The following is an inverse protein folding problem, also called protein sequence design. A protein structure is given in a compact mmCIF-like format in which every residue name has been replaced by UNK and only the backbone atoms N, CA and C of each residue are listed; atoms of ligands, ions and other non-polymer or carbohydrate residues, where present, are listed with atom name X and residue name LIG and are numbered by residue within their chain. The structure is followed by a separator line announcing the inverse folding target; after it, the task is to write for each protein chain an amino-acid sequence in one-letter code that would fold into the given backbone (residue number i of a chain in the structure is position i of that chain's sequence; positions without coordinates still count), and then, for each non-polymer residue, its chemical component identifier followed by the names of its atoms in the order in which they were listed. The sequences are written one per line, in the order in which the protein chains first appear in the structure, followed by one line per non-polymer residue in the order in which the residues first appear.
data_IF_340069441498
#
_entry.id   IF_340069441498
#
_cell.length_a   1.000
_cell.length_b   1.000
_cell.length_c   1.000
_cell.angle_alpha   90.00
_cell.angle_beta   90.00
_cell.angle_gamma   90.00
#
_symmetry.space_group_name_H-M   'P 1'
#
loop_
_entity.id
_entity.type
_entity.pdbx_description
1 polymer ?
#
# COMPACT_ATOMS: atom_id res chain seq x y z
N UNK A 1 22.77 -19.84 -8.90
CA UNK A 1 23.00 -19.34 -8.10
C UNK A 1 23.33 -17.92 -8.69
N UNK A 2 22.31 -16.78 -8.50
CA UNK A 2 22.56 -15.54 -9.16
C UNK A 2 22.53 -14.13 -7.95
N UNK A 3 23.59 -14.17 -7.45
CA UNK A 3 24.10 -13.63 -6.33
C UNK A 3 24.02 -11.63 -6.70
N UNK A 4 23.57 -11.56 -7.78
CA UNK A 4 23.52 -9.81 -8.68
C UNK A 4 22.16 -9.40 -8.75
N UNK A 5 21.54 -9.57 -7.31
CA UNK A 5 20.14 -8.85 -7.86
C UNK A 5 19.59 -8.21 -6.53
N UNK A 6 20.26 -8.44 -5.32
CA UNK A 6 19.80 -7.81 -4.04
C UNK A 6 20.13 -6.56 -3.77
N UNK A 7 20.51 -5.58 -4.43
CA UNK A 7 20.80 -4.67 -4.26
C UNK A 7 20.46 -3.35 -5.22
N UNK A 8 19.68 -3.46 -6.43
CA UNK A 8 19.63 -2.98 -7.86
C UNK A 8 18.83 -1.93 -7.45
N UNK A 9 17.84 -2.08 -6.31
CA UNK A 9 16.41 -1.27 -5.77
C UNK A 9 17.01 0.50 -5.37
N UNK A 10 18.84 0.30 -5.08
CA UNK A 10 19.16 1.32 -3.92
C UNK A 10 19.63 2.48 -4.77
N UNK A 11 19.97 2.00 -6.08
CA UNK A 11 20.87 3.07 -7.11
C UNK A 11 19.93 3.91 -7.94
N UNK A 12 18.51 3.62 -8.02
CA UNK A 12 17.77 4.37 -8.68
C UNK A 12 17.09 4.68 -7.65
N UNK A 13 17.20 6.17 -7.44
CA UNK A 13 16.31 7.36 -6.81
C UNK A 13 15.08 7.23 -7.41
N UNK A 14 14.36 6.72 -6.98
CA UNK A 14 12.84 7.02 -7.71
C UNK A 14 12.34 8.03 -6.70
N UNK A 15 11.22 8.59 -6.45
CA UNK A 15 10.21 8.87 -5.54
C UNK A 15 9.46 7.94 -4.67
N UNK A 16 9.26 7.83 -3.72
CA UNK A 16 8.45 6.70 -3.16
C UNK A 16 6.86 7.50 -3.17
N UNK A 17 5.99 6.72 -3.90
CA UNK A 17 4.56 7.08 -3.83
C UNK A 17 4.14 6.80 -2.33
N UNK A 18 3.39 7.26 -1.50
CA UNK A 18 3.10 6.56 -0.21
C UNK A 18 1.67 7.27 -0.48
N UNK A 19 0.88 6.23 -0.40
CA UNK A 19 -0.88 6.07 -0.91
C UNK A 19 -1.49 6.01 0.24
N UNK A 20 -2.21 6.66 0.69
CA UNK A 20 -3.14 6.49 2.06
C UNK A 20 -4.79 7.03 2.07
N UNK A 21 -5.72 6.37 2.61
CA UNK A 21 -7.57 7.21 2.22
C UNK A 21 -7.56 7.13 3.47
N UNK A 22 -7.30 6.40 4.62
CA UNK A 22 -8.15 6.40 5.85
C UNK A 22 -7.28 7.26 7.12
N UNK A 23 -7.53 7.55 8.03
CA UNK A 23 -6.94 7.74 9.52
C UNK A 23 -6.01 6.46 10.22
N UNK A 24 -6.15 5.55 9.95
CA UNK A 24 -5.49 4.26 10.67
C UNK A 24 -4.35 4.01 9.44
N UNK A 25 -4.44 4.02 8.33
CA UNK A 25 -3.36 4.03 7.49
C UNK A 25 -2.57 5.23 7.73
N UNK A 26 -2.29 6.85 7.26
CA UNK A 26 -2.07 7.44 8.23
C UNK A 26 -0.59 7.49 8.86
N UNK A 27 -1.68 7.47 10.53
CA UNK A 27 -0.91 6.49 11.78
C UNK A 27 0.05 6.06 11.36
N UNK A 28 0.27 4.86 10.45
CA UNK A 28 1.21 4.11 10.63
C UNK A 28 1.96 4.26 9.18
N UNK A 29 1.96 5.01 8.34
CA UNK A 29 2.65 5.77 7.55
C UNK A 29 3.47 6.83 7.89
N UNK A 30 2.81 7.77 8.61
CA UNK A 30 3.45 9.33 9.21
C UNK A 30 4.84 8.97 9.34
N UNK A 31 5.31 7.98 10.45
CA UNK A 31 6.65 7.90 11.27
C UNK A 31 7.40 7.41 10.18
N UNK A 32 7.56 7.01 8.76
CA UNK A 32 8.33 6.39 8.14
C UNK A 32 8.79 7.69 7.41
N UNK A 33 8.04 8.84 7.20
CA UNK A 33 8.43 9.62 7.10
C UNK A 33 9.76 10.71 7.02
N UNK A 34 9.81 10.03 8.34
CA UNK A 34 10.70 10.82 9.10
C UNK A 34 12.39 10.67 8.82
N UNK A 35 12.00 9.02 8.36
CA UNK A 35 13.16 8.11 8.01
C UNK A 35 13.71 7.71 6.24
N UNK A 36 12.92 8.45 5.26
CA UNK A 36 12.80 8.88 3.64
C UNK A 36 13.03 9.91 3.18
N UNK A 37 13.58 10.46 2.43
CA UNK A 37 14.07 11.53 2.24
C UNK A 37 13.82 12.09 1.09
N UNK A 38 13.13 10.85 -0.09
CA UNK A 38 12.29 11.45 -1.02
C UNK A 38 11.12 10.63 -1.10
N UNK A 39 10.15 11.52 -1.04
CA UNK A 39 8.72 10.68 -0.88
C UNK A 39 7.82 11.61 -1.36
N UNK A 40 6.78 11.60 -1.92
CA UNK A 40 5.65 12.22 -2.61
C UNK A 40 4.27 11.62 -2.02
N UNK A 41 2.99 12.20 -1.45
CA UNK A 41 1.88 12.08 -0.52
C UNK A 41 0.44 11.99 -1.57
N UNK A 42 0.04 10.83 -1.94
CA UNK A 42 -1.47 10.50 -2.71
C UNK A 42 -2.23 10.01 -1.47
N UNK A 43 -3.60 10.94 -1.09
CA UNK A 43 -4.55 10.77 -0.51
C UNK A 43 -5.42 10.18 -1.60
N UNK A 44 -6.51 9.36 -1.19
CA UNK A 44 -7.12 8.95 -2.59
C UNK A 44 -8.82 9.25 -1.91
N UNK A 45 -8.99 10.20 -0.61
CA UNK A 45 -10.35 10.79 -0.47
C UNK A 45 -11.19 9.85 0.09
N UNK A 46 -10.75 8.62 0.95
CA UNK A 46 -11.52 7.26 1.37
C UNK A 46 -12.49 8.06 2.69
N UNK A 47 -11.45 8.82 3.49
CA UNK A 47 -12.03 9.23 4.74
C UNK A 47 -11.92 10.78 4.72
N UNK A 48 -12.83 11.81 3.98
CA UNK A 48 -12.79 13.25 3.32
C UNK A 48 -12.39 14.05 4.45
N UNK A 49 -12.59 13.53 5.75
CA UNK A 49 -12.45 14.43 6.41
C UNK A 49 -10.88 14.72 7.23
N UNK A 50 -10.31 13.61 6.71
CA UNK A 50 -8.41 13.16 7.19
C UNK A 50 -7.80 14.33 7.00
N UNK A 51 -8.20 15.73 5.76
CA UNK A 51 -6.85 16.13 5.21
C UNK A 51 -6.76 17.76 5.59
N UNK A 52 -7.78 18.13 6.94
CA UNK A 52 -7.66 19.33 7.41
C UNK A 52 -6.43 19.72 7.71
N UNK A 53 -5.54 18.88 8.06
CA UNK A 53 -4.33 19.38 8.69
C UNK A 53 -2.76 18.22 8.26
N UNK A 54 -3.02 18.17 6.53
CA UNK A 54 -2.07 16.95 6.05
C UNK A 54 -2.12 17.68 4.89
N UNK A 55 -0.83 18.30 4.14
CA UNK A 55 0.03 18.72 2.99
C UNK A 55 -0.16 17.15 1.92
N UNK A 56 -0.62 17.58 1.26
CA UNK A 56 -0.42 15.86 0.32
C UNK A 56 0.24 16.70 -1.24
N UNK A 57 0.80 15.57 -2.01
CA UNK A 57 1.22 16.02 -3.24
C UNK A 57 0.14 15.65 -4.54
N UNK A 58 -0.62 14.68 -4.46
CA UNK A 58 -1.74 14.46 -5.25
C UNK A 58 -2.96 13.71 -4.06
N UNK A 59 -4.42 13.81 -4.63
CA UNK A 59 -5.71 13.89 -4.39
C UNK A 59 -6.49 12.86 -5.42
N UNK A 60 -6.91 12.13 -4.79
CA UNK A 60 -8.05 11.83 -6.01
C UNK A 60 -9.61 12.23 -5.59
N UNK A 61 -9.94 13.01 -6.56
CA UNK A 61 -11.20 13.23 -6.28
C UNK A 61 -12.28 12.27 -6.37
N UNK A 62 -12.92 12.22 -5.13
CA UNK A 62 -13.95 10.59 -5.62
C UNK A 62 -15.67 11.41 -5.65
N UNK A 63 -15.91 10.61 -6.82
CA UNK A 63 -17.58 10.92 -7.48
C UNK A 63 -18.52 10.47 -6.11
N UNK A 64 -19.62 11.03 -6.44
CA UNK A 64 -20.72 10.54 -6.17
C UNK A 64 -21.71 9.50 -6.80
N UNK A 65 -21.09 8.40 -6.72
CA UNK A 65 -22.19 7.05 -7.06
C UNK A 65 -22.39 5.96 -5.88
N UNK A 66 -23.70 5.23 -6.28
CA UNK A 66 -23.82 4.54 -4.98
C UNK A 66 -23.38 3.51 -4.05
N UNK A 67 -22.48 3.04 -5.19
CA UNK A 67 -21.47 2.08 -4.78
C UNK A 67 -20.23 2.58 -4.49
N UNK A 68 -19.65 3.15 -3.29
CA UNK A 68 -18.65 3.93 -2.70
C UNK A 68 -17.26 3.24 -2.94
N UNK A 69 -17.58 1.41 -2.73
CA UNK A 69 -16.21 0.87 -3.07
C UNK A 69 -15.86 0.69 -4.68
N UNK A 70 -16.79 0.21 -5.44
CA UNK A 70 -16.34 0.82 -6.48
C UNK A 70 -15.91 2.28 -7.61
N UNK A 71 -17.08 3.25 -7.07
CA UNK A 71 -16.04 4.58 -6.86
C UNK A 71 -15.13 4.83 -7.00
N UNK A 72 -14.59 4.91 -5.65
CA UNK A 72 -12.76 4.35 -4.73
C UNK A 72 -12.43 3.93 -6.23
N UNK A 73 -12.29 2.72 -6.24
CA UNK A 73 -11.50 2.05 -7.28
C UNK A 73 -11.21 2.65 -8.47
N UNK A 74 -12.60 2.53 -9.30
CA UNK A 74 -12.36 3.72 -10.45
C UNK A 74 -11.99 5.13 -10.91
N UNK A 75 -11.94 5.74 -9.26
CA UNK A 75 -11.55 7.00 -9.90
C UNK A 75 -9.84 7.28 -9.08
N UNK A 76 -9.49 5.72 -8.60
CA UNK A 76 -7.88 5.77 -8.31
C UNK A 76 -7.78 5.28 -9.88
N UNK A 77 -7.84 4.52 -10.20
CA UNK A 77 -7.59 3.95 -11.82
C UNK A 77 -7.88 5.14 -12.06
N UNK A 78 -8.26 5.79 -12.47
CA UNK A 78 -8.50 6.75 -13.80
C UNK A 78 -7.46 8.06 -13.05
N UNK A 79 -7.54 8.41 -12.26
CA UNK A 79 -6.67 9.81 -11.47
C UNK A 79 -5.55 9.34 -11.21
N UNK A 80 -5.19 8.65 -11.11
CA UNK A 80 -3.40 7.95 -10.24
C UNK A 80 -2.46 8.81 -11.11
N UNK A 81 -1.39 9.25 -10.34
CA UNK A 81 -0.09 10.49 -11.00
C UNK A 81 0.37 9.71 -11.92
N UNK A 82 0.14 10.53 -13.23
CA UNK A 82 1.48 9.85 -13.98
C UNK A 82 2.95 10.18 -13.32
N UNK A 83 3.91 8.86 -13.69
CA UNK A 83 5.60 9.55 -13.21
C UNK A 83 6.22 8.09 -12.49
N UNK A 84 7.56 8.34 -12.86
CA UNK A 84 8.29 6.80 -12.51
C UNK A 84 8.42 7.01 -10.61
N UNK A 85 7.58 6.08 -9.83
CA UNK A 85 7.25 6.17 -8.58
C UNK A 85 7.70 4.40 -8.29
N UNK A 86 8.09 4.63 -7.10
CA UNK A 86 7.65 3.26 -5.91
C UNK A 86 7.02 3.96 -5.41
N UNK A 87 5.64 2.71 -5.46
CA UNK A 87 4.28 2.93 -4.69
C UNK A 87 4.24 2.16 -3.24
N UNK A 88 4.14 2.80 -2.38
CA UNK A 88 4.03 1.97 -0.87
C UNK A 88 2.68 2.24 -0.64
N UNK A 89 1.80 1.14 -0.30
CA UNK A 89 0.13 0.83 -0.23
C UNK A 89 0.34 0.06 1.57
N UNK A 90 -0.36 0.41 2.38
CA UNK A 90 -0.53 -0.22 3.55
C UNK A 90 -1.58 -1.15 3.65
N UNK A 91 -2.01 -2.04 4.27
CA UNK A 91 -2.73 -2.94 4.85
C UNK A 91 -3.60 -3.55 3.96
N UNK A 92 -5.46 -3.47 3.81
CA UNK A 92 -6.18 -4.12 3.48
C UNK A 92 -7.43 -3.08 2.95
N UNK A 93 -7.30 -1.98 2.79
CA UNK A 93 -8.43 -0.82 2.67
C UNK A 93 -8.93 -0.92 0.95
N UNK A 94 -10.00 -0.64 0.88
CA UNK A 94 -9.98 -0.14 -0.69
C UNK A 94 -9.09 0.58 -1.45
N UNK A 95 -8.41 1.45 -0.80
CA UNK A 95 -7.53 2.90 -1.34
C UNK A 95 -6.17 1.90 -1.28
N UNK A 96 -5.94 1.19 -0.67
CA UNK A 96 -4.72 0.28 -0.89
C UNK A 96 -4.83 -0.49 -1.87
N UNK A 97 -5.71 -1.25 -2.11
CA UNK A 97 -5.87 -2.00 -3.01
C UNK A 97 -6.57 -1.46 -4.68
N UNK A 98 -6.61 -0.27 -4.62
CA UNK A 98 -6.93 0.60 -5.51
C UNK A 98 -5.54 1.15 -6.19
N UNK A 99 -5.21 1.55 -5.28
CA UNK A 99 -3.57 2.11 -5.56
C UNK A 99 -2.75 1.27 -6.07
N UNK A 100 -2.90 -0.05 -5.48
CA UNK A 100 -1.60 -0.97 -5.50
C UNK A 100 -1.91 -1.43 -7.27
N UNK A 101 -3.04 -1.85 -7.67
CA UNK A 101 -3.89 -2.04 -8.90
C UNK A 101 -3.54 -1.26 -9.88
N UNK A 102 -3.61 0.34 -9.87
CA UNK A 102 -3.02 1.50 -10.68
C UNK A 102 -2.05 1.35 -10.53
N UNK A 103 -1.04 1.02 -9.78
CA UNK A 103 0.45 1.33 -9.70
C UNK A 103 0.93 -0.29 -10.67
N UNK A 104 0.25 -1.60 -10.68
CA UNK A 104 0.20 -2.60 -11.03
C UNK A 104 0.04 -2.60 -12.75
N UNK A 105 -1.25 -2.05 -13.05
CA UNK A 105 -1.64 -1.48 -14.82
C UNK A 105 -0.90 -0.71 -15.23
N UNK A 106 0.53 0.45 -14.64
CA UNK A 106 0.96 1.00 -14.97
C UNK A 106 2.79 0.80 -15.13
N UNK A 107 2.38 -0.86 -14.53
CA UNK A 107 4.31 -1.29 -14.20
C UNK A 107 5.18 -0.77 -13.41
N UNK A 108 4.76 0.01 -12.49
CA UNK A 108 5.48 0.66 -11.01
C UNK A 108 5.43 -0.55 -10.52
N UNK A 109 6.66 -0.69 -9.61
CA UNK A 109 7.01 -1.51 -8.35
C UNK A 109 6.08 -0.97 -7.26
N UNK A 110 5.38 -2.25 -6.44
CA UNK A 110 4.40 -1.60 -5.96
C UNK A 110 5.31 -2.60 -4.28
N UNK A 111 5.14 -1.81 -3.14
CA UNK A 111 5.95 -2.28 -1.83
C UNK A 111 4.30 -2.28 -0.81
N UNK A 112 4.48 -3.62 -0.14
CA UNK A 112 2.86 -3.95 0.52
C UNK A 112 3.20 -3.88 1.95
N UNK A 113 3.07 -2.57 2.80
CA UNK A 113 3.20 -2.40 3.80
C UNK A 113 1.77 -3.28 5.31
N UNK A 114 2.40 -4.18 6.12
CA UNK A 114 1.03 -4.65 6.92
C UNK A 114 0.98 -6.31 5.88
N UNK A 115 1.51 -6.81 5.17
CA UNK A 115 1.20 -7.91 4.13
C UNK A 115 1.35 -9.01 5.06
N UNK A 116 0.70 -9.81 4.36
CA UNK A 116 0.36 -11.67 5.21
C UNK A 116 -0.32 -11.43 5.99
N UNK A 117 -1.25 -10.76 6.65
CA UNK A 117 -2.25 -10.91 7.49
C UNK A 117 -3.13 -11.84 6.96
N UNK A 118 -3.72 -12.89 7.42
CA UNK A 118 -4.91 -13.61 6.70
C UNK A 118 -6.10 -14.07 7.65
N UNK A 119 -7.29 -14.24 7.33
CA UNK A 119 -8.55 -14.88 8.16
C UNK A 119 -8.73 -16.25 7.01
N UNK A 120 -8.46 -16.09 5.92
CA UNK A 120 -9.15 -17.30 4.96
C UNK A 120 -10.12 -17.45 4.63
N UNK A 121 -11.24 -16.40 5.00
CA UNK A 121 -12.68 -15.95 4.81
C UNK A 121 -12.99 -14.83 4.28
N UNK A 122 -13.03 -15.02 3.37
CA UNK A 122 -13.35 -14.01 2.22
C UNK A 122 -14.59 -13.23 2.80
N UNK A 123 -15.58 -13.63 3.56
CA UNK A 123 -16.71 -12.62 3.94
C UNK A 123 -16.33 -12.18 5.46
N UNK A 124 -15.39 -12.28 6.07
CA UNK A 124 -14.75 -11.66 7.27
C UNK A 124 -13.01 -11.59 7.44
N UNK A 125 -12.69 -10.41 7.55
CA UNK A 125 -13.35 -8.92 7.65
C UNK A 125 -13.37 -8.74 5.64
N UNK A 126 -14.81 -8.38 5.65
CA UNK A 126 -15.30 -8.37 4.10
C UNK A 126 -15.19 -6.82 4.01
N UNK A 127 -14.51 -6.37 2.66
CA UNK A 127 -13.86 -6.78 1.79
C UNK A 127 -12.40 -6.54 1.86
N UNK A 128 -11.53 -6.41 3.16
CA UNK A 128 -10.51 -6.50 3.15
C UNK A 128 -9.50 -7.59 3.48
N UNK A 129 -10.06 -8.68 3.83
CA UNK A 129 -9.31 -9.80 3.43
C UNK A 129 -9.30 -10.09 2.07
N UNK A 130 -9.79 -10.38 0.77
CA UNK A 130 -9.98 -10.21 -0.97
C UNK A 130 -9.01 -9.23 -1.06
N UNK A 131 -8.93 -7.99 -0.82
CA UNK A 131 -8.33 -7.48 -0.91
C UNK A 131 -6.22 -7.17 -0.28
N UNK A 132 -6.23 -7.55 0.79
CA UNK A 132 -5.07 -7.85 0.86
C UNK A 132 -4.30 -9.30 0.25
N UNK A 133 -5.57 -10.50 0.06
CA UNK A 133 -5.20 -11.32 -0.54
C UNK A 133 -4.30 -11.28 -1.78
N UNK A 134 -4.88 -9.94 -2.76
CA UNK A 134 -5.05 -9.49 -4.45
C UNK A 134 -3.86 -8.68 -3.89
N UNK A 135 -3.68 -7.56 -3.14
CA UNK A 135 -2.31 -7.47 -3.04
C UNK A 135 -0.87 -7.67 -3.25
N UNK A 136 -1.37 -8.82 -1.96
CA UNK A 136 0.17 -9.60 -1.92
C UNK A 136 0.64 -10.40 -3.41
N UNK A 137 -0.47 -10.77 -4.04
CA UNK A 137 -0.20 -11.48 -5.69
C UNK A 137 0.59 -10.21 -6.57
N UNK A 138 0.62 -9.54 -6.05
CA UNK A 138 0.61 -8.56 -7.16
C UNK A 138 2.47 -7.24 -7.21
N UNK A 139 2.11 -7.38 -5.68
CA UNK A 139 3.17 -6.88 -5.00
C UNK A 139 4.58 -7.29 -5.01
N UNK A 140 5.84 -6.33 -5.10
CA UNK A 140 6.81 -6.69 -5.61
C UNK A 140 7.20 -6.89 -4.08
N UNK A 141 7.27 -5.96 -3.41
CA UNK A 141 8.08 -6.00 -2.03
C UNK A 141 6.91 -6.29 -0.79
N UNK A 142 6.97 -7.54 -0.03
CA UNK A 142 6.15 -7.47 1.04
C UNK A 142 6.84 -7.30 2.60
N UNK A 143 6.22 -6.36 3.06
CA UNK A 143 6.81 -5.65 4.69
C UNK A 143 5.36 -6.59 5.67
N UNK A 144 5.55 -8.02 6.34
CA UNK A 144 4.62 -8.64 7.00
C UNK A 144 5.23 -8.46 8.57
N UNK A 145 3.90 -7.85 9.05
CA UNK A 145 4.77 -7.88 10.28
C UNK A 145 5.27 -8.47 11.40
N UNK A 146 5.05 -9.97 11.37
CA UNK A 146 4.76 -11.12 11.93
C UNK A 146 5.76 -12.33 10.98
N UNK A 147 6.23 -12.95 12.04
CA UNK A 147 6.43 -14.17 11.00
C UNK A 147 5.92 -15.24 10.20
N UNK A 148 4.78 -15.32 11.01
CA UNK A 148 3.29 -16.07 10.58
C UNK A 148 2.86 -15.40 9.61
N UNK A 149 3.03 -13.89 9.67
CA UNK A 149 2.26 -13.05 8.32
C UNK A 149 3.01 -13.32 7.10
N UNK A 150 4.48 -13.42 7.55
CA UNK A 150 5.63 -14.17 6.39
C UNK A 150 5.41 -15.14 5.85
N UNK A 151 4.98 -16.11 6.43
CA UNK A 151 4.65 -17.87 6.13
C UNK A 151 3.51 -18.25 5.68
N UNK A 152 2.62 -16.91 6.00
CA UNK A 152 1.19 -16.80 5.00
C UNK A 152 1.59 -16.60 3.52
N UNK A 153 2.34 -15.59 3.28
CA UNK A 153 2.85 -15.16 2.11
C UNK A 153 3.84 -16.54 1.00
N UNK A 154 4.29 -17.05 2.07
CA UNK A 154 4.95 -18.07 1.29
C UNK A 154 4.33 -19.48 1.07
N UNK A 155 3.42 -19.50 1.85
CA UNK A 155 2.37 -20.74 1.83
C UNK A 155 1.40 -20.47 0.29
N UNK A 156 1.03 -19.24 -0.08
CA UNK A 156 0.20 -18.91 -0.96
C UNK A 156 0.91 -18.70 -2.16
N UNK A 157 2.60 -18.98 -2.14
CA UNK A 157 3.39 -18.36 -3.19
C UNK A 157 3.46 -17.27 -3.59
N UNK A 158 3.25 -16.03 -2.82
CA UNK A 158 3.23 -14.66 -3.18
C UNK A 158 4.76 -14.57 -4.15
N UNK A 159 4.87 -14.09 -4.43
CA UNK A 159 6.00 -13.95 -5.61
C UNK A 159 7.02 -12.41 -5.50
N UNK A 160 6.74 -11.79 -4.36
CA UNK A 160 7.46 -10.88 -3.88
C UNK A 160 8.32 -11.09 -2.85
N UNK A 161 9.37 -10.24 -2.91
CA UNK A 161 10.51 -10.64 -1.64
C UNK A 161 9.96 -10.07 -0.18
N UNK A 162 9.75 -10.65 0.73
CA UNK A 162 9.24 -10.30 1.86
C UNK A 162 10.21 -10.31 3.12
N UNK A 163 10.20 -9.02 3.95
CA UNK A 163 10.56 -9.10 5.09
C UNK A 163 10.22 -8.44 6.43
N UNK A 164 9.82 -9.43 7.52
CA UNK A 164 9.67 -9.17 8.64
C UNK A 164 9.86 -8.25 9.16
N UNK A 165 9.29 -6.45 9.33
CA UNK A 165 9.72 -5.46 9.92
C UNK A 165 8.64 -4.85 11.41
N UNK A 166 7.54 -5.95 12.35
CA UNK A 166 6.96 -5.45 12.74
C UNK A 166 5.97 -4.43 12.54
N UNK A 167 5.50 -3.99 13.65
CA UNK A 167 4.18 -2.52 13.05
C UNK A 167 4.73 -1.30 13.20
N UNK A 168 4.76 -1.18 12.34
CA UNK A 168 4.88 0.75 12.36
C UNK A 168 4.05 1.39 13.52
N UNK A 169 2.66 1.09 13.55
CA UNK A 169 2.13 2.10 14.97
C UNK A 169 2.58 2.18 15.97
N UNK A 170 3.69 1.55 16.35
CA UNK A 170 4.33 1.03 18.05
C UNK A 170 4.88 2.09 17.96
N UNK A 171 5.86 2.81 16.43
CA UNK A 171 6.52 3.82 16.45
C UNK A 171 6.21 5.21 16.99
N UNK A 172 4.76 5.34 17.06
CA UNK A 172 3.83 6.34 17.81
C UNK A 172 3.98 6.59 18.78
N UNK A 173 4.31 5.43 19.47
CA UNK A 173 4.06 5.63 20.94
C UNK A 173 5.54 5.97 21.81
N UNK A 174 6.23 6.25 20.89
CA UNK A 174 7.75 6.54 21.42
C UNK A 174 7.52 8.18 21.26
#
# INVERSE_FOLDING_TARGET
MNRGKEWDWMDNKKDLLICFGTRPEWLKVKPLLNEIDNYKLLFTGQHKDLLKDIEVDYRIEIGDKTNRLDQIISDCLMQFPDGDFDVLVHGDTVSAFACALAAFSRKLKIIHLEAGLRSYDLKQPYPEEGYRQMISRIADINFPPTSISAQNLFNEKADGLSYVVGNSVLDNLI
#
